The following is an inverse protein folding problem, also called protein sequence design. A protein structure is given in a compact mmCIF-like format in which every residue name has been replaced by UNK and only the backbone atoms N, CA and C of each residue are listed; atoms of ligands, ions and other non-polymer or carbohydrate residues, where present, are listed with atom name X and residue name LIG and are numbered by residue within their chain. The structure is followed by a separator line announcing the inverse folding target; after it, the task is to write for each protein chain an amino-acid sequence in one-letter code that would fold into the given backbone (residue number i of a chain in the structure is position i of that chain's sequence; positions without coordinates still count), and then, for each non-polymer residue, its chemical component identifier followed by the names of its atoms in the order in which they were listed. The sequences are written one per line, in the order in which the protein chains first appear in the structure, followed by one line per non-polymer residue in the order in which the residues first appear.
data_IF_561303616564
#
_entry.id   IF_561303616564
#
_cell.length_a   1.000
_cell.length_b   1.000
_cell.length_c   1.000
_cell.angle_alpha   90.00
_cell.angle_beta   90.00
_cell.angle_gamma   90.00
#
_symmetry.space_group_name_H-M   'P 1'
#
loop_
_entity.id
_entity.type
_entity.pdbx_description
1 polymer ?
#
# COMPACT_ATOMS: atom_id res chain seq x y z
N UNK A 1 -4.62 -27.55 15.01
CA UNK A 1 -3.79 -26.36 14.42
C UNK A 1 -4.94 -25.13 14.54
N UNK A 2 -5.04 -24.35 15.07
CA UNK A 2 -6.21 -23.07 14.99
C UNK A 2 -5.46 -22.58 13.82
N UNK A 3 -6.47 -22.07 13.00
CA UNK A 3 -6.03 -20.81 11.79
C UNK A 3 -6.92 -19.57 12.14
N UNK A 4 -6.35 -18.78 12.15
CA UNK A 4 -6.65 -16.79 12.36
C UNK A 4 -6.79 -16.26 10.97
N UNK A 5 -8.15 -15.45 10.98
CA UNK A 5 -8.29 -14.31 10.05
C UNK A 5 -8.60 -12.93 10.46
N UNK A 6 -7.44 -12.52 9.29
CA UNK A 6 -7.57 -10.59 9.74
C UNK A 6 -8.47 -10.08 8.94
N UNK A 7 -9.22 -9.39 9.33
CA UNK A 7 -10.14 -9.00 8.44
C UNK A 7 -9.89 -7.31 8.36
N UNK A 8 -9.70 -6.47 6.98
CA UNK A 8 -8.72 -5.96 7.18
C UNK A 8 -9.76 -4.55 6.11
N UNK A 9 -10.14 -3.43 6.62
CA UNK A 9 -10.61 -2.56 5.39
C UNK A 9 -10.10 -1.13 5.27
N UNK A 10 -9.86 -0.34 4.34
CA UNK A 10 -9.11 1.09 4.51
C UNK A 10 -10.76 1.99 4.26
N UNK A 11 -10.82 2.47 5.22
CA UNK A 11 -11.87 3.19 5.44
C UNK A 11 -11.42 4.55 4.68
N UNK A 12 -10.82 5.68 4.74
CA UNK A 12 -10.50 6.39 4.09
C UNK A 12 -9.10 6.44 3.58
N UNK A 13 -8.72 7.81 2.78
CA UNK A 13 -7.31 7.79 2.47
C UNK A 13 -6.93 9.46 2.07
N UNK A 14 -6.81 10.20 3.17
CA UNK A 14 -7.19 11.86 3.53
C UNK A 14 -5.91 12.65 2.72
N UNK A 15 -5.17 11.48 1.91
CA UNK A 15 -3.94 12.69 1.26
C UNK A 15 -4.27 12.17 -0.58
N UNK A 16 -3.95 13.84 -0.87
CA UNK A 16 -3.91 13.71 -2.23
C UNK A 16 -2.64 13.43 -2.94
N UNK A 17 -2.75 12.82 -3.88
CA UNK A 17 -1.67 12.44 -4.65
C UNK A 17 -1.67 12.71 -6.32
N UNK A 18 -2.64 13.89 -6.12
CA UNK A 18 -2.90 14.59 -7.46
C UNK A 18 -2.81 13.70 -9.07
N UNK A 19 -2.66 12.37 -8.95
CA UNK A 19 -2.79 11.65 -10.01
C UNK A 19 -3.79 10.15 -9.31
N UNK A 20 -4.52 9.02 -10.22
CA UNK A 20 -4.69 7.60 -9.51
C UNK A 20 -3.68 7.41 -8.62
N UNK A 21 -3.97 6.59 -7.87
CA UNK A 21 -3.15 5.70 -6.78
C UNK A 21 -3.42 4.48 -6.68
N UNK A 22 -2.77 3.60 -6.68
CA UNK A 22 -2.68 2.09 -5.95
C UNK A 22 -2.55 1.81 -4.31
N UNK A 23 -2.73 0.93 -4.14
CA UNK A 23 -2.23 0.73 -2.58
C UNK A 23 -2.32 0.01 -2.33
N UNK A 24 -1.16 -1.24 -2.15
CA UNK A 24 -1.12 -2.26 -2.14
C UNK A 24 -0.72 -2.35 -0.38
N UNK A 25 -1.38 -3.01 0.21
CA UNK A 25 -1.46 -3.75 1.30
C UNK A 25 -1.40 -5.32 1.72
N UNK A 26 -0.27 -5.92 2.75
CA UNK A 26 0.33 -7.07 3.39
C UNK A 26 0.73 -7.00 4.65
N UNK A 27 0.20 -8.29 4.67
CA UNK A 27 1.04 -8.51 6.25
C UNK A 27 2.68 -9.20 5.81
N UNK A 28 3.48 -8.49 6.83
CA UNK A 28 4.78 -8.20 7.31
C UNK A 28 4.86 -8.94 8.78
N UNK A 29 5.80 -10.52 8.73
CA UNK A 29 6.74 -10.98 10.32
C UNK A 29 7.81 -10.14 9.96
N UNK A 30 8.62 -9.12 11.03
CA UNK A 30 9.60 -8.93 11.21
C UNK A 30 10.60 -9.58 11.77
N UNK A 31 10.49 -10.29 12.66
CA UNK A 31 11.32 -11.50 13.15
C UNK A 31 11.58 -12.89 11.92
N UNK A 32 10.90 -12.92 11.00
CA UNK A 32 11.46 -13.31 10.18
C UNK A 32 12.00 -12.93 8.99
N UNK A 33 11.45 -11.47 8.41
CA UNK A 33 11.91 -10.72 7.53
C UNK A 33 10.92 -11.19 6.24
N UNK A 34 9.96 -11.20 6.34
CA UNK A 34 9.44 -11.56 5.13
C UNK A 34 7.86 -11.59 5.31
N UNK A 35 7.17 -11.34 4.18
CA UNK A 35 5.64 -11.09 3.67
C UNK A 35 5.15 -12.65 4.43
N UNK A 36 4.03 -12.64 4.86
CA UNK A 36 3.16 -13.37 5.18
C UNK A 36 2.16 -13.92 3.83
N UNK A 37 1.28 -12.46 3.87
CA UNK A 37 0.70 -12.46 2.91
C UNK A 37 0.70 -12.00 1.48
N UNK A 38 -0.35 -12.41 0.32
CA UNK A 38 0.04 -11.62 -0.99
C UNK A 38 -0.66 -10.14 -0.63
N UNK A 39 -0.41 -9.45 -1.66
CA UNK A 39 -0.73 -8.25 -1.53
C UNK A 39 -2.39 -7.88 -2.17
N UNK A 40 -2.69 -7.03 -0.95
CA UNK A 40 -4.87 -6.37 -1.38
C UNK A 40 -4.80 -5.18 -1.72
N UNK A 41 -4.36 -5.07 -3.11
CA UNK A 41 -4.87 -3.58 -3.94
C UNK A 41 -6.26 -2.93 -3.53
N UNK A 42 -6.11 -1.76 -3.10
CA UNK A 42 -7.04 -0.93 -3.29
C UNK A 42 -6.75 0.29 -4.14
N UNK A 43 -7.44 0.85 -5.04
CA UNK A 43 -7.81 1.65 -6.31
C UNK A 43 -8.00 2.98 -5.83
N UNK A 44 -7.55 4.32 -5.62
CA UNK A 44 -8.01 5.57 -5.83
C UNK A 44 -7.84 6.65 -6.65
N UNK A 45 -9.15 7.01 -7.02
CA UNK A 45 -9.59 8.06 -7.83
C UNK A 45 -8.40 9.35 -7.60
N UNK A 46 -7.62 10.10 -8.87
CA UNK A 46 -7.27 11.60 -8.57
C UNK A 46 -8.42 12.53 -7.82
N UNK A 47 -9.95 11.78 -8.18
CA UNK A 47 -10.79 12.75 -7.90
C UNK A 47 -11.62 12.47 -6.20
N UNK A 48 -10.61 11.46 -5.90
CA UNK A 48 -11.03 11.14 -4.16
C UNK A 48 -11.63 10.33 -4.17
N UNK A 49 -12.04 9.96 -2.46
CA UNK A 49 -12.97 8.98 -2.24
C UNK A 49 -14.13 9.22 -2.53
N UNK A 50 -14.87 10.46 -2.47
CA UNK A 50 -16.48 10.79 -2.61
C UNK A 50 -16.54 10.37 -3.87
N UNK A 51 -16.29 9.78 -4.86
CA UNK A 51 -16.78 9.10 -6.12
C UNK A 51 -16.75 7.52 -5.98
N UNK A 52 -15.97 7.08 -5.09
CA UNK A 52 -16.26 5.08 -4.85
C UNK A 52 -16.67 5.09 -3.89
N UNK A 53 -17.75 6.03 -3.44
CA UNK A 53 -18.89 5.25 -2.28
C UNK A 53 -19.49 3.98 -3.30
N UNK A 54 -19.74 3.67 -4.77
CA UNK A 54 -20.32 2.58 -5.34
C UNK A 54 -19.59 1.64 -5.16
N UNK A 55 -18.13 2.03 -4.62
CA UNK A 55 -17.54 0.40 -4.69
C UNK A 55 -17.31 -0.11 -3.42
N UNK A 56 -17.82 0.51 -2.23
CA UNK A 56 -17.57 0.01 -1.12
C UNK A 56 -17.08 -1.49 -0.05
N UNK A 57 -17.01 -2.31 -1.60
CA UNK A 57 -16.97 -3.98 -0.91
C UNK A 57 -15.33 -4.02 -0.95
N UNK A 58 -14.91 -3.05 -2.10
CA UNK A 58 -14.01 -3.33 -2.63
C UNK A 58 -12.23 -3.17 -1.98
N UNK A 59 -12.64 -2.12 -1.03
CA UNK A 59 -11.24 -1.70 0.16
C UNK A 59 -11.52 -2.48 1.27
N UNK A 60 -11.64 -3.99 1.28
CA UNK A 60 -11.43 -4.73 2.34
C UNK A 60 -11.20 -6.15 1.90
N UNK A 61 -10.47 -6.40 2.85
CA UNK A 61 -9.75 -8.04 2.86
C UNK A 61 -10.08 -8.70 3.90
N UNK A 62 -10.00 -10.40 3.93
CA UNK A 62 -9.49 -11.45 4.85
C UNK A 62 -8.67 -11.86 4.40
N UNK A 63 -7.13 -11.47 5.11
CA UNK A 63 -6.13 -12.22 5.22
C UNK A 63 -6.61 -13.77 6.41
N UNK A 64 -6.06 -14.70 5.29
CA UNK A 64 -6.02 -16.04 5.67
C UNK A 64 -4.86 -16.69 6.33
N UNK A 65 -5.23 -17.82 6.76
CA UNK A 65 -4.51 -18.94 6.95
C UNK A 65 -3.18 -18.25 7.95
N UNK A 66 -3.52 -17.69 9.01
CA UNK A 66 -2.36 -16.97 9.85
C UNK A 66 -2.65 -18.09 10.89
N UNK A 67 -1.18 -19.05 11.48
CA UNK A 67 -1.13 -19.49 12.48
C UNK A 67 -1.07 -18.23 13.93
N UNK A 68 -1.34 -19.17 14.83
CA UNK A 68 -0.47 -18.71 16.55
C UNK A 68 0.65 -17.51 16.63
N UNK A 69 1.79 -18.25 15.73
CA UNK A 69 3.39 -18.37 15.82
C UNK A 69 3.62 -16.82 15.10
N UNK A 70 2.27 -16.43 13.67
CA UNK A 70 2.35 -15.21 12.65
C UNK A 70 1.68 -14.39 13.86
N UNK A 71 0.74 -14.35 14.63
CA UNK A 71 -0.10 -13.33 15.18
C UNK A 71 0.79 -12.60 16.48
N UNK A 72 2.03 -12.15 16.07
CA UNK A 72 3.01 -12.03 17.08
C UNK A 72 3.01 -10.26 17.76
N UNK A 73 3.90 -9.91 18.17
CA UNK A 73 3.98 -8.32 18.27
C UNK A 73 5.08 -7.99 16.85
N UNK A 74 5.49 -8.50 16.02
CA UNK A 74 6.46 -8.28 15.31
C UNK A 74 5.15 -8.39 13.87
N UNK A 75 4.05 -8.53 14.10
CA UNK A 75 3.37 -8.70 12.89
C UNK A 75 2.78 -6.99 12.54
N UNK A 76 3.21 -6.82 11.35
CA UNK A 76 2.85 -5.56 11.04
C UNK A 76 1.87 -5.40 8.89
N UNK A 77 1.15 -4.27 9.05
CA UNK A 77 0.52 -4.62 8.04
C UNK A 77 1.51 -3.13 7.14
N UNK A 78 1.71 -3.50 5.91
CA UNK A 78 2.65 -2.38 4.99
C UNK A 78 1.60 -2.13 4.04
N UNK A 79 1.77 -0.85 3.68
CA UNK A 79 1.19 0.37 2.52
C UNK A 79 1.77 0.60 1.30
N UNK A 80 2.03 0.08 0.58
CA UNK A 80 2.92 0.50 -0.67
C UNK A 80 1.87 1.83 -1.49
N UNK A 81 2.34 2.69 -1.14
CA UNK A 81 1.78 3.52 -1.97
C UNK A 81 2.25 3.82 -3.39
N UNK A 82 1.44 3.53 -4.54
CA UNK A 82 1.82 4.13 -6.19
C UNK A 82 0.99 5.13 -6.67
N UNK A 83 1.68 6.21 -6.90
CA UNK A 83 1.22 7.19 -7.94
C UNK A 83 0.83 6.64 -9.37
N UNK A 84 -0.09 6.47 -10.09
CA UNK A 84 -0.37 6.43 -11.46
C UNK A 84 -0.73 7.36 -12.75
N UNK A 85 0.09 7.42 -13.09
CA UNK A 85 0.16 8.66 -14.01
C UNK A 85 1.04 8.72 -15.41
N UNK A 86 0.92 9.99 -15.57
CA UNK A 86 2.00 10.09 -17.26
C UNK A 86 3.49 10.59 -16.51
N UNK A 87 4.77 10.33 -17.27
CA UNK A 87 5.88 10.15 -16.64
C UNK A 87 6.06 12.00 -17.28
N UNK A 88 6.38 13.09 -16.98
CA UNK A 88 6.78 14.34 -17.16
C UNK A 88 8.08 14.13 -17.59
N UNK A 89 8.63 13.93 -18.94
CA UNK A 89 9.36 14.52 -19.58
C UNK A 89 9.80 16.06 -20.20
N UNK A 90 10.64 16.60 -19.80
CA UNK A 90 10.84 17.70 -20.05
C UNK A 90 10.72 18.34 -21.33
N UNK A 91 10.01 18.98 -21.70
CA UNK A 91 9.79 20.24 -23.00
C UNK A 91 10.43 20.09 -24.16
N UNK A 92 11.81 19.71 -24.01
CA UNK A 92 12.48 19.26 -25.46
C UNK A 92 11.62 18.02 -26.34
N UNK A 93 11.06 17.83 -27.03
CA UNK A 93 10.60 17.30 -28.18
C UNK A 93 9.29 16.51 -28.55
N UNK A 94 8.79 16.78 -29.42
CA UNK A 94 7.77 16.23 -30.47
C UNK A 94 8.07 14.53 -30.76
N UNK A 95 7.75 14.33 -29.23
CA UNK A 95 7.59 12.84 -29.17
C UNK A 95 5.43 12.45 -28.38
N UNK A 96 5.28 11.66 -29.18
CA UNK A 96 3.90 11.19 -28.97
C UNK A 96 4.31 10.56 -28.36
N UNK A 97 4.51 10.77 -27.29
CA UNK A 97 4.87 9.77 -25.75
C UNK A 97 3.20 9.18 -25.69
N UNK A 98 3.05 8.42 -25.81
CA UNK A 98 1.69 7.58 -25.69
C UNK A 98 0.92 7.68 -24.44
N UNK A 99 -0.38 7.10 -24.78
CA UNK A 99 -1.32 7.37 -23.18
C UNK A 99 -1.06 5.88 -22.57
N UNK A 100 0.61 5.69 -22.32
CA UNK A 100 0.63 5.02 -21.31
C UNK A 100 0.53 5.52 -19.60
N UNK A 101 -0.07 4.64 -18.76
CA UNK A 101 0.18 5.16 -17.83
C UNK A 101 1.62 4.43 -16.86
N UNK A 102 1.97 4.80 -16.43
CA UNK A 102 3.09 4.26 -14.99
C UNK A 102 3.10 4.91 -14.05
N UNK A 103 3.04 3.29 -12.76
CA UNK A 103 3.26 3.18 -11.71
C UNK A 103 4.07 3.41 -10.95
N UNK A 104 3.94 4.39 -10.40
CA UNK A 104 5.50 4.90 -10.08
C UNK A 104 5.75 5.01 -7.98
N UNK A 105 6.21 4.64 -8.03
CA UNK A 105 6.36 4.55 -5.81
C UNK A 105 6.20 6.07 -5.45
N UNK A 106 5.47 6.67 -4.95
CA UNK A 106 4.88 7.59 -4.13
C UNK A 106 5.22 7.57 -2.78
N UNK A 107 4.87 5.99 -2.13
CA UNK A 107 4.98 6.49 -0.45
C UNK A 107 5.06 4.79 0.28
N UNK A 108 5.37 4.59 1.40
CA UNK A 108 5.25 3.60 1.92
C UNK A 108 4.69 3.73 3.96
N UNK A 109 3.79 3.13 4.10
CA UNK A 109 2.87 2.94 5.30
C UNK A 109 3.66 1.64 5.98
N UNK A 110 3.82 1.48 6.92
CA UNK A 110 4.05 0.69 7.92
C UNK A 110 3.39 0.97 9.62
N UNK A 111 2.19 -0.31 9.74
CA UNK A 111 1.63 -0.13 10.73
C UNK A 111 1.84 -1.45 11.79
N UNK A 112 2.29 -1.45 13.36
CA UNK A 112 2.61 -3.21 14.38
C UNK A 112 1.01 -3.30 14.03
N UNK A 113 0.44 -4.40 14.49
CA UNK A 113 -0.77 -4.79 14.84
C UNK A 113 -0.86 -5.76 16.04
N UNK A 114 0.64 -5.28 16.93
CA UNK A 114 0.45 -5.55 18.44
C UNK A 114 -0.80 -5.85 19.22
N UNK A 115 -1.39 -4.55 18.79
CA UNK A 115 -2.80 -4.49 19.83
C UNK A 115 -3.74 -5.43 19.09
N UNK A 116 -4.17 -4.82 17.51
CA UNK A 116 -5.17 -5.83 17.02
C UNK A 116 -5.24 -7.53 17.39
N UNK A 117 -3.72 -7.88 17.75
CA UNK A 117 -3.60 -9.11 17.79
C UNK A 117 -4.14 -9.62 18.99
N UNK A 118 -4.05 -8.89 19.94
CA UNK A 118 -4.03 -8.88 21.64
C UNK A 118 -5.56 -9.27 22.24
N UNK A 119 -6.97 -8.97 21.11
CA UNK A 119 -8.34 -8.63 21.37
C UNK A 119 -8.72 -9.21 19.99
N UNK A 120 -10.02 -10.55 20.87
CA UNK A 120 -10.49 -11.47 19.41
C UNK A 120 -11.93 -10.98 19.29
N UNK A 121 -12.14 -9.60 19.62
CA UNK A 121 -13.65 -9.21 19.45
C UNK A 121 -14.07 -7.62 19.07
N UNK A 122 -13.00 -6.65 19.38
CA UNK A 122 -13.53 -5.17 19.25
C UNK A 122 -12.84 -5.16 17.62
N UNK A 123 -13.71 -4.37 17.05
CA UNK A 123 -12.79 -3.51 15.55
C UNK A 123 -12.00 -2.46 16.00
N UNK A 124 -10.65 -2.80 15.67
CA UNK A 124 -9.85 -1.42 16.19
C UNK A 124 -9.61 -0.29 14.67
N UNK A 125 -10.10 0.62 15.51
CA UNK A 125 -9.89 1.52 13.87
C UNK A 125 -8.23 2.17 14.03
N UNK A 126 -7.41 2.05 13.07
CA UNK A 126 -6.05 2.91 13.54
C UNK A 126 -5.58 3.61 11.89
N UNK A 127 -4.82 4.38 12.33
CA UNK A 127 -4.78 5.68 11.58
C UNK A 127 -2.71 5.07 10.66
N UNK A 128 -2.77 4.75 9.38
CA UNK A 128 -1.56 4.87 9.02
C UNK A 128 -1.21 6.01 8.54
N UNK A 129 0.48 5.93 8.84
CA UNK A 129 1.49 7.17 8.61
C UNK A 129 2.12 6.86 7.64
N UNK A 130 1.94 7.51 6.18
CA UNK A 130 2.65 6.98 4.86
C UNK A 130 3.43 7.85 4.97
N UNK A 131 4.74 7.59 4.79
CA UNK A 131 6.30 8.50 4.42
C UNK A 131 6.56 8.44 2.69
N UNK A 132 6.07 10.04 2.35
CA UNK A 132 6.14 10.29 1.39
C UNK A 132 7.69 9.76 0.60
N UNK A 133 8.26 9.24 -0.41
CA UNK A 133 9.55 9.55 -0.65
C UNK A 133 9.26 11.01 -1.86
N UNK A 134 9.81 12.19 -2.01
CA UNK A 134 10.16 12.73 -2.94
C UNK A 134 11.37 11.63 -3.47
N UNK A 135 10.98 10.74 -4.14
CA UNK A 135 12.67 10.03 -4.76
C UNK A 135 13.25 10.82 -6.01
N UNK A 136 14.05 11.37 -5.24
CA UNK A 136 15.23 12.57 -6.53
C UNK A 136 16.34 10.50 -6.52
N UNK A 137 15.93 10.02 -7.11
CA UNK A 137 16.92 8.88 -7.74
C UNK A 137 17.34 9.09 -9.39
N UNK A 138 18.35 9.82 -9.34
CA UNK A 138 19.54 9.80 -10.24
C UNK A 138 20.15 8.56 -10.13
N UNK A 139 20.36 7.26 -10.47
CA UNK A 139 21.23 6.35 -10.49
C UNK A 139 21.53 5.78 -11.72
N UNK A 140 23.34 6.92 -11.82
CA UNK A 140 24.19 6.70 -12.87
C UNK A 140 25.14 5.29 -12.26
N UNK A 141 25.00 3.89 -12.69
CA UNK A 141 26.17 3.51 -13.14
C UNK A 141 26.44 3.27 -14.08
N UNK A 142 27.30 3.88 -14.83
CA UNK A 142 28.51 3.16 -16.03
C UNK A 142 29.45 3.74 -15.75
N UNK A 143 30.57 3.07 -15.03
CA UNK A 143 32.08 2.91 -15.25
C UNK A 143 32.36 2.62 -16.41
N UNK A 144 34.21 3.11 -16.50
CA UNK A 144 34.69 3.18 -17.90
C UNK A 144 34.77 1.69 -18.49
N UNK A 145 35.22 1.76 -19.85
CA UNK A 145 36.19 1.42 -20.49
C UNK A 145 36.87 2.24 -21.05
#
# INVERSE_FOLDING_TARGET
VLTHHLYFCMRDFGHSVGEDAEIYFSLFDSRRGQYLSERFLVRISKEGFSNYIEKLHSNCTIFTDLGNADLSRDLYVVAHVMRCGRMLYSDSGKNKAGSAVYRRPHGVGVLPLAEAAQDHTEELEMTFKVMIKNVLSSLHKNSAL
#
